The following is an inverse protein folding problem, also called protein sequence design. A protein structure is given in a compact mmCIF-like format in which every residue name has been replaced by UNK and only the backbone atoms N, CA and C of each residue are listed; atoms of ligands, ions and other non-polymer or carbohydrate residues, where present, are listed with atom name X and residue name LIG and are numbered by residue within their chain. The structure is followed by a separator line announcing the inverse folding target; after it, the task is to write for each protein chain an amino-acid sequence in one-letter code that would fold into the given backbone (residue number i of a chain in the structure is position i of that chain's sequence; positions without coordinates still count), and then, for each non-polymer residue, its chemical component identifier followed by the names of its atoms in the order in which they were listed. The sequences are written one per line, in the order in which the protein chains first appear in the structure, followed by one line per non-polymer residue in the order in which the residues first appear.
data_IF_559574026167
#
_entry.id   IF_559574026167
#
_cell.length_a   1.000
_cell.length_b   1.000
_cell.length_c   1.000
_cell.angle_alpha   90.00
_cell.angle_beta   90.00
_cell.angle_gamma   90.00
#
_symmetry.space_group_name_H-M   'P 1'
#
loop_
_entity.id
_entity.type
_entity.pdbx_description
1 polymer ?
#
# COMPACT_ATOMS: atom_id res chain seq x y z
N UNK A 1 -1.21 2.93 23.17
CA UNK A 1 -1.53 1.53 24.01
C UNK A 1 -2.27 0.81 22.93
N UNK A 2 -3.78 1.25 22.22
CA UNK A 2 -4.24 0.85 21.56
C UNK A 2 -3.85 -0.13 20.09
N UNK A 3 -2.76 1.33 19.97
CA UNK A 3 -2.36 0.81 18.28
C UNK A 3 -1.61 -0.23 18.35
N UNK A 4 -0.80 -0.46 19.61
CA UNK A 4 0.23 -1.73 19.66
C UNK A 4 -0.24 -3.15 19.62
N UNK A 5 -0.93 -3.26 20.62
CA UNK A 5 -2.31 -4.34 20.88
C UNK A 5 -2.93 -4.67 18.99
N UNK A 6 -3.32 -3.59 18.33
CA UNK A 6 -4.00 -4.15 17.08
C UNK A 6 -2.93 -4.47 16.13
N UNK A 7 -1.33 -3.81 15.97
CA UNK A 7 -0.46 -4.37 15.47
C UNK A 7 -0.28 -5.94 15.79
N UNK A 8 0.09 -5.91 16.77
CA UNK A 8 0.25 -7.28 17.47
C UNK A 8 -0.65 -8.37 16.94
N UNK A 9 -2.27 -8.27 17.05
CA UNK A 9 -3.42 -8.83 16.80
C UNK A 9 -3.09 -9.08 15.45
N UNK A 10 -2.90 -8.03 14.67
CA UNK A 10 -2.64 -8.11 12.91
C UNK A 10 -1.81 -9.44 12.85
N UNK A 11 -0.60 -9.08 13.53
CA UNK A 11 0.64 -10.47 13.29
C UNK A 11 -0.04 -11.38 13.76
N UNK A 12 -0.72 -11.78 14.81
CA UNK A 12 -1.25 -13.09 15.16
C UNK A 12 -2.21 -13.84 13.78
N UNK A 13 -2.77 -12.93 13.60
CA UNK A 13 -4.16 -13.40 12.76
C UNK A 13 -3.06 -13.48 11.31
N UNK A 14 -2.00 -12.78 10.79
CA UNK A 14 -1.75 -13.07 9.41
C UNK A 14 -1.02 -14.80 10.03
N UNK A 15 -0.19 -14.41 10.69
CA UNK A 15 0.84 -15.88 11.34
C UNK A 15 -0.63 -17.43 11.06
N UNK A 16 -1.54 -17.04 11.86
CA UNK A 16 -2.57 -17.71 11.86
C UNK A 16 -3.36 -18.67 10.77
N UNK A 17 -3.62 -17.38 9.76
CA UNK A 17 -4.19 -17.88 8.07
C UNK A 17 -3.13 -18.21 7.49
N UNK A 18 -1.58 -17.60 7.57
CA UNK A 18 -0.60 -18.53 6.82
C UNK A 18 -0.69 -19.91 7.24
N UNK A 19 -0.66 -20.15 8.23
CA UNK A 19 -0.64 -21.78 9.09
C UNK A 19 -1.42 -22.35 8.81
N UNK A 20 -3.02 -21.90 8.53
CA UNK A 20 -3.92 -22.21 8.12
C UNK A 20 -4.25 -23.48 7.06
N UNK A 21 -3.48 -22.21 5.60
CA UNK A 21 -3.53 -22.10 4.33
C UNK A 21 -2.72 -23.15 3.72
N UNK A 22 -1.11 -23.35 4.68
CA UNK A 22 -0.31 -23.80 4.45
C UNK A 22 -0.92 -25.33 4.36
N UNK A 23 -0.20 -25.87 3.40
CA UNK A 23 -0.48 -27.21 2.78
C UNK A 23 1.06 -28.38 3.64
N UNK A 24 2.01 -28.00 3.57
CA UNK A 24 3.44 -28.45 3.87
C UNK A 24 4.19 -27.77 5.32
N UNK A 25 3.53 -27.68 5.86
CA UNK A 25 3.68 -27.00 7.68
C UNK A 25 5.26 -27.82 7.74
N UNK A 26 6.19 -28.00 7.89
CA UNK A 26 7.51 -29.28 7.94
C UNK A 26 8.17 -28.91 7.07
N UNK A 27 7.91 -28.59 6.18
CA UNK A 27 8.85 -27.55 5.05
C UNK A 27 8.94 -26.55 4.91
N UNK A 28 8.71 -25.66 6.07
CA UNK A 28 8.69 -24.23 6.09
C UNK A 28 10.40 -23.64 5.86
N UNK A 29 10.53 -23.17 4.94
CA UNK A 29 12.08 -22.99 5.13
C UNK A 29 12.26 -21.46 5.53
N UNK A 30 12.13 -21.38 7.10
CA UNK A 30 12.46 -20.21 7.80
C UNK A 30 13.66 -19.38 7.53
N UNK A 31 14.82 -19.47 7.04
CA UNK A 31 16.06 -18.53 6.24
C UNK A 31 15.42 -17.66 5.46
N UNK A 32 14.21 -17.94 4.50
CA UNK A 32 13.48 -16.95 3.43
C UNK A 32 12.97 -16.31 4.02
N UNK A 33 11.99 -16.79 5.39
CA UNK A 33 11.03 -15.80 6.25
C UNK A 33 11.70 -15.08 6.98
N UNK A 34 12.93 -15.28 7.34
CA UNK A 34 13.55 -14.00 8.14
C UNK A 34 13.99 -13.13 6.98
N UNK A 35 14.37 -13.34 5.96
CA UNK A 35 15.45 -12.81 5.15
C UNK A 35 14.26 -11.83 4.60
N UNK A 36 13.34 -12.23 4.02
CA UNK A 36 12.08 -11.52 3.81
C UNK A 36 11.45 -10.04 4.78
N UNK A 37 11.45 -10.26 5.83
CA UNK A 37 10.74 -9.84 7.14
C UNK A 37 11.91 -8.65 7.45
N UNK A 38 13.32 -9.22 7.21
CA UNK A 38 14.76 -7.95 7.65
C UNK A 38 14.11 -7.33 5.75
N UNK A 39 14.10 -7.98 4.88
CA UNK A 39 14.23 -6.73 3.65
C UNK A 39 12.68 -6.11 3.94
N UNK A 40 11.80 -6.28 4.24
CA UNK A 40 10.39 -5.32 4.48
C UNK A 40 10.74 -4.66 5.36
N UNK A 41 11.04 -4.63 6.56
CA UNK A 41 11.84 -3.48 7.93
C UNK A 41 12.68 -2.81 6.93
N UNK A 42 13.72 -3.37 6.39
CA UNK A 42 14.44 -2.27 5.81
C UNK A 42 14.00 -1.12 4.74
N UNK A 43 13.02 -2.02 3.91
CA UNK A 43 12.52 -1.56 2.97
C UNK A 43 11.44 -0.34 3.10
N UNK A 44 10.93 -1.00 4.24
CA UNK A 44 9.25 -0.03 5.25
C UNK A 44 10.28 1.69 5.69
N UNK A 45 11.22 1.09 6.30
CA UNK A 45 12.08 1.86 7.26
C UNK A 45 12.65 3.24 6.65
N UNK A 46 13.11 2.58 5.13
CA UNK A 46 13.51 3.35 4.20
C UNK A 46 12.60 4.18 3.42
N UNK A 47 11.66 3.74 3.05
CA UNK A 47 10.66 4.76 2.26
C UNK A 47 9.98 5.53 3.30
N UNK A 48 9.84 5.35 4.66
CA UNK A 48 8.65 5.83 5.51
C UNK A 48 9.63 6.94 6.72
N UNK A 49 11.05 6.41 7.14
CA UNK A 49 11.94 7.11 7.59
C UNK A 49 13.03 7.96 6.72
N UNK A 50 13.38 7.66 5.89
CA UNK A 50 14.78 7.94 5.05
C UNK A 50 14.26 8.96 4.34
N UNK A 51 15.07 10.33 4.11
CA UNK A 51 14.68 11.49 3.54
C UNK A 51 14.68 10.93 1.87
N UNK A 52 15.87 10.11 1.56
CA UNK A 52 15.83 9.92 0.42
C UNK A 52 14.42 9.12 -0.28
N UNK A 53 14.22 7.75 0.58
CA UNK A 53 12.71 7.31 0.23
C UNK A 53 11.96 8.31 0.30
N UNK A 54 11.33 8.95 1.32
CA UNK A 54 10.34 10.08 1.05
C UNK A 54 10.53 10.82 0.00
N UNK A 55 11.70 11.77 -0.86
CA UNK A 55 11.76 11.67 -1.95
C UNK A 55 11.69 11.12 -3.07
N UNK A 56 12.15 9.88 -3.14
CA UNK A 56 11.50 8.80 -3.68
C UNK A 56 10.10 8.62 -4.16
N UNK A 57 8.72 8.26 -3.04
CA UNK A 57 8.04 8.26 -3.07
C UNK A 57 6.79 9.53 -3.47
N UNK A 58 7.34 10.28 -2.95
CA UNK A 58 7.22 12.12 -3.57
C UNK A 58 7.38 12.37 -4.86
N UNK A 59 8.44 11.91 -5.46
CA UNK A 59 8.43 11.44 -7.22
C UNK A 59 7.16 10.95 -7.62
N UNK A 60 7.63 10.31 -7.24
CA UNK A 60 6.40 8.66 -7.53
C UNK A 60 4.69 9.43 -7.88
N UNK A 61 4.64 10.05 -6.60
CA UNK A 61 3.24 10.59 -5.89
C UNK A 61 3.25 11.85 -7.35
N UNK A 62 3.96 12.57 -7.20
CA UNK A 62 4.30 13.88 -8.23
C UNK A 62 3.66 13.11 -9.72
N UNK A 63 4.47 12.04 -9.94
CA UNK A 63 3.84 11.32 -11.49
C UNK A 63 2.64 10.77 -11.55
N UNK A 64 2.09 10.32 -10.40
CA UNK A 64 0.87 10.24 -10.97
C UNK A 64 -0.19 10.82 -10.54
N UNK A 65 0.05 12.17 -9.79
CA UNK A 65 -0.71 13.27 -10.11
C UNK A 65 -0.94 14.19 -11.01
N UNK A 66 0.01 14.21 -12.07
CA UNK A 66 0.75 14.45 -12.91
C UNK A 66 -0.75 13.59 -14.57
N UNK A 67 -1.01 12.08 -13.67
CA UNK A 67 -1.41 11.45 -15.15
C UNK A 67 -2.67 11.67 -14.78
N UNK A 68 -3.05 11.62 -12.97
CA UNK A 68 -4.69 11.96 -12.51
C UNK A 68 -4.86 13.51 -13.50
N UNK A 69 -3.76 14.48 -13.22
CA UNK A 69 -4.42 15.58 -13.66
C UNK A 69 -5.12 15.86 -15.06
N UNK A 70 -4.70 14.61 -16.21
CA UNK A 70 -4.83 14.46 -17.88
C UNK A 70 -6.13 13.57 -17.70
N UNK A 71 -6.41 12.81 -16.76
CA UNK A 71 -7.34 12.25 -16.62
C UNK A 71 -8.36 13.24 -16.39
N UNK A 72 -8.30 14.18 -15.72
CA UNK A 72 -9.32 15.07 -14.97
C UNK A 72 -9.50 15.51 -16.05
N UNK A 73 -9.17 16.32 -16.94
CA UNK A 73 -9.21 16.94 -18.14
C UNK A 73 -9.90 16.02 -19.27
N UNK A 74 -9.76 15.32 -19.31
CA UNK A 74 -10.63 14.34 -19.96
C UNK A 74 -11.90 14.37 -19.80
N UNK A 75 -11.95 13.78 -18.59
CA UNK A 75 -13.24 13.62 -17.91
C UNK A 75 -14.49 15.17 -18.00
N UNK A 76 -13.91 16.15 -18.01
CA UNK A 76 -14.47 17.30 -17.95
C UNK A 76 -14.31 17.69 -19.37
N UNK A 77 -14.17 17.33 -20.38
CA UNK A 77 -14.22 17.38 -21.58
C UNK A 77 -15.22 16.64 -22.06
N UNK A 78 -15.29 15.34 -21.85
CA UNK A 78 -16.98 14.76 -21.91
C UNK A 78 -18.13 14.59 -21.44
N UNK A 79 -17.55 15.45 -19.72
CA UNK A 79 -18.90 15.55 -18.91
C UNK A 79 -18.93 17.11 -18.64
N UNK A 80 -18.68 17.59 -19.21
CA UNK A 80 -18.79 19.12 -19.18
C UNK A 80 -18.64 19.72 -17.73
N UNK A 81 -18.25 19.53 -16.73
CA UNK A 81 -18.45 19.74 -15.14
C UNK A 81 -19.39 19.54 -14.48
N UNK A 82 -19.92 18.20 -14.86
CA UNK A 82 -21.00 17.53 -14.41
C UNK A 82 -19.96 16.89 -12.59
N UNK A 83 -18.95 16.91 -12.84
CA UNK A 83 -17.80 15.95 -11.77
C UNK A 83 -18.01 17.29 -10.75
N UNK A 84 -17.68 18.50 -10.90
CA UNK A 84 -17.80 20.02 -10.05
C UNK A 84 -19.23 20.23 -9.16
N UNK A 85 -20.03 19.77 -9.88
CA UNK A 85 -21.72 19.71 -9.38
C UNK A 85 -22.10 18.72 -8.80
N UNK A 86 -21.38 17.76 -8.37
CA UNK A 86 -21.87 16.36 -7.61
C UNK A 86 -22.73 15.97 -8.26
N UNK A 87 -22.66 16.31 -9.56
CA UNK A 87 -23.31 14.93 -10.24
C UNK A 87 -22.95 14.06 -11.18
N UNK A 88 -21.51 13.70 -11.21
CA UNK A 88 -21.01 12.75 -12.11
C UNK A 88 -21.41 11.52 -11.62
N UNK A 89 -21.91 10.96 -10.94
CA UNK A 89 -22.67 9.55 -9.91
C UNK A 89 -23.87 9.19 -10.58
N UNK A 90 -24.36 9.86 -11.69
CA UNK A 90 -25.72 9.29 -12.17
C UNK A 90 -25.49 8.59 -13.19
N UNK A 91 -24.18 7.88 -13.19
CA UNK A 91 -24.65 5.98 -13.78
C UNK A 91 -23.50 5.26 -12.79
#
# INVERSE_FOLDING_TARGET
MAAILHFLLALVVIFALALLVSHDRKQIRLRFIVQLIVAEAALGWFFLHSAGGLALVGSFAGFFETLLGFAAQGTEFVFGGMSKQGLAFIF
#
